data_IF_697607573037
#
_entry.id   IF_697607573037
#
_cell.length_a   1.000
_cell.length_b   1.000
_cell.length_c   1.000
_cell.angle_alpha   90.00
_cell.angle_beta   90.00
_cell.angle_gamma   90.00
#
_symmetry.space_group_name_H-M   'P 1'
#
loop_
_entity.id
_entity.type
_entity.pdbx_description
1 polymer ?
#
# COMPACT_ATOMS: atom_id res chain seq x y z
N UNK A 1 -6.63 8.12 -1.23
CA UNK A 1 -5.46 8.39 -2.02
C UNK A 1 -5.28 7.22 -2.99
N UNK A 2 -4.14 7.15 -3.69
CA UNK A 2 -3.80 6.07 -4.62
C UNK A 2 -4.02 4.73 -3.88
N UNK A 3 -4.77 3.83 -4.52
CA UNK A 3 -5.33 2.66 -3.86
C UNK A 3 -4.30 1.65 -3.37
N UNK A 4 -4.23 1.45 -2.05
CA UNK A 4 -3.40 0.41 -1.47
C UNK A 4 -4.02 -0.98 -1.60
N UNK A 5 -3.80 -1.58 -2.74
CA UNK A 5 -4.15 -2.99 -3.01
C UNK A 5 -3.33 -3.48 -4.18
N UNK A 6 -2.37 -2.68 -4.55
CA UNK A 6 -1.49 -2.96 -5.68
C UNK A 6 -0.27 -3.73 -5.17
N UNK A 7 0.66 -4.02 -6.04
CA UNK A 7 1.89 -4.66 -5.63
C UNK A 7 2.89 -3.63 -5.19
N UNK A 8 3.56 -3.87 -4.09
CA UNK A 8 4.53 -2.92 -3.59
C UNK A 8 5.92 -3.53 -3.60
N UNK A 9 6.88 -2.74 -4.01
CA UNK A 9 8.27 -3.11 -4.07
C UNK A 9 9.06 -2.00 -3.40
N UNK A 10 10.35 -2.22 -3.14
CA UNK A 10 11.20 -1.23 -2.44
C UNK A 10 11.21 0.11 -3.16
N UNK A 11 11.39 0.08 -4.44
CA UNK A 11 11.55 1.30 -5.22
C UNK A 11 10.27 1.65 -5.96
N UNK A 12 9.21 0.97 -5.59
CA UNK A 12 7.93 1.19 -6.21
C UNK A 12 7.03 1.89 -5.22
N UNK A 13 6.91 3.17 -5.38
CA UNK A 13 6.10 3.93 -4.48
C UNK A 13 4.85 4.39 -5.18
N UNK A 14 3.77 3.71 -4.89
CA UNK A 14 2.48 4.00 -5.51
C UNK A 14 1.39 4.10 -4.45
N UNK A 15 1.30 3.08 -3.62
CA UNK A 15 0.28 3.01 -2.59
C UNK A 15 0.59 4.05 -1.52
N UNK A 16 -0.30 5.03 -1.35
CA UNK A 16 -0.10 6.13 -0.39
C UNK A 16 0.04 5.63 1.05
N UNK A 17 -0.57 4.51 1.33
CA UNK A 17 -0.48 3.94 2.65
C UNK A 17 0.91 3.36 2.91
N UNK A 18 1.52 2.76 1.86
CA UNK A 18 2.79 2.00 1.96
C UNK A 18 2.63 0.80 2.92
N UNK A 19 1.40 0.43 3.18
CA UNK A 19 1.12 -0.66 4.06
C UNK A 19 1.11 -1.93 3.25
N UNK A 20 2.06 -2.78 3.49
CA UNK A 20 2.19 -3.99 2.73
C UNK A 20 1.95 -5.20 3.60
N UNK A 21 1.47 -6.26 2.98
CA UNK A 21 1.22 -7.51 3.68
C UNK A 21 2.23 -8.57 3.28
N UNK A 22 2.02 -9.75 3.81
CA UNK A 22 2.84 -10.95 3.58
C UNK A 22 2.89 -11.40 2.12
N UNK A 23 2.04 -10.86 1.28
CA UNK A 23 2.02 -11.23 -0.13
C UNK A 23 2.66 -10.14 -0.95
N UNK A 24 3.25 -9.16 -0.25
CA UNK A 24 3.93 -7.99 -0.86
C UNK A 24 2.94 -7.13 -1.61
N UNK A 25 1.70 -7.21 -1.18
CA UNK A 25 0.65 -6.42 -1.71
C UNK A 25 0.36 -5.33 -0.76
N UNK A 26 -0.15 -4.25 -1.25
CA UNK A 26 -0.55 -3.18 -0.41
C UNK A 26 -1.92 -3.50 0.18
N UNK A 27 -2.14 -3.10 1.38
CA UNK A 27 -3.42 -3.27 2.01
C UNK A 27 -3.94 -1.95 2.50
N UNK A 28 -5.21 -1.91 2.82
CA UNK A 28 -5.89 -0.70 3.18
C UNK A 28 -5.47 -0.24 4.57
N UNK A 29 -5.11 1.05 4.71
CA UNK A 29 -4.77 1.61 6.00
C UNK A 29 -6.03 1.86 6.82
N UNK A 30 -5.85 2.34 8.01
CA UNK A 30 -6.97 2.62 8.87
C UNK A 30 -7.60 3.95 8.47
N UNK A 31 -6.80 4.78 7.83
CA UNK A 31 -7.25 6.06 7.32
C UNK A 31 -8.32 5.85 6.20
N UNK A 32 -8.16 4.81 5.42
CA UNK A 32 -9.12 4.51 4.39
C UNK A 32 -8.52 4.56 3.01
N UNK A 33 -9.32 4.94 2.05
CA UNK A 33 -8.86 4.96 0.68
C UNK A 33 -9.04 6.32 0.07
N UNK A 34 -8.39 7.30 0.64
CA UNK A 34 -8.50 8.66 0.15
C UNK A 34 -7.32 9.08 -0.67
#
# INVERSE_FOLDING_TARGET
CRIPNQKCFQHLDDCCSRKCNRFNKCVLPETGGG
#
